data_IF_450724412605
#
_entry.id   IF_450724412605
#
_cell.length_a   1.000
_cell.length_b   1.000
_cell.length_c   1.000
_cell.angle_alpha   90.00
_cell.angle_beta   90.00
_cell.angle_gamma   90.00
#
_symmetry.space_group_name_H-M   'P 1'
#
loop_
_entity.id
_entity.type
_entity.pdbx_description
1 polymer ?
#
# COMPACT_ATOMS: atom_id res chain seq x y z
N UNK A 1 2.67 15.53 10.79
CA UNK A 1 1.74 14.27 10.87
C UNK A 1 1.01 13.62 9.36
N UNK A 2 0.21 14.34 8.63
CA UNK A 2 0.08 13.90 6.97
C UNK A 2 1.82 13.32 6.47
N UNK A 3 2.55 13.92 6.74
CA UNK A 3 4.18 13.66 6.14
C UNK A 3 4.55 12.05 6.78
N UNK A 4 4.23 11.73 8.02
CA UNK A 4 4.72 10.72 8.86
C UNK A 4 3.57 9.59 7.96
N UNK A 5 2.42 9.83 8.35
CA UNK A 5 1.23 8.98 7.51
C UNK A 5 1.62 8.46 6.12
N UNK A 6 1.93 9.99 4.92
CA UNK A 6 2.87 8.97 3.86
C UNK A 6 3.73 8.48 3.84
N UNK A 7 5.13 8.61 4.49
CA UNK A 7 6.02 8.20 5.01
C UNK A 7 5.79 6.42 5.15
N UNK A 8 4.39 6.48 6.33
CA UNK A 8 4.66 5.08 6.64
C UNK A 8 4.10 4.07 5.76
N UNK A 9 3.12 4.98 4.87
CA UNK A 9 2.20 3.93 3.75
C UNK A 9 3.64 3.94 2.62
N UNK A 10 4.31 4.62 2.67
CA UNK A 10 5.59 4.57 1.69
C UNK A 10 6.31 3.81 1.96
N UNK A 11 6.42 3.26 3.06
CA UNK A 11 7.64 2.51 3.60
C UNK A 11 7.05 0.89 3.54
N UNK A 12 5.63 0.69 3.88
CA UNK A 12 4.57 -0.40 3.84
C UNK A 12 4.77 -1.17 2.36
N UNK A 13 4.42 0.06 1.49
CA UNK A 13 4.53 -0.47 -0.11
C UNK A 13 5.84 -0.57 -0.61
N UNK A 14 7.05 -0.30 -0.11
CA UNK A 14 8.29 -0.90 -0.59
C UNK A 14 8.39 -2.09 0.00
N UNK A 15 7.78 -2.52 1.55
CA UNK A 15 8.20 -3.65 2.36
C UNK A 15 7.44 -4.84 1.42
N UNK A 16 6.08 -4.31 1.01
CA UNK A 16 5.73 -5.66 -0.13
C UNK A 16 5.99 -6.08 -0.89
N UNK A 17 6.69 -4.43 -1.68
CA UNK A 17 7.49 -5.08 -2.76
C UNK A 17 9.01 -5.55 -2.85
N UNK A 18 9.39 -5.34 -1.21
CA UNK A 18 10.42 -6.43 -1.30
C UNK A 18 10.04 -7.46 -0.80
N UNK A 19 8.73 -7.74 -0.28
CA UNK A 19 8.25 -9.06 -0.05
C UNK A 19 8.22 -10.09 -1.72
N UNK A 20 7.54 -9.74 -2.75
CA UNK A 20 7.62 -10.02 -3.64
C UNK A 20 8.72 -10.70 -4.08
N UNK A 21 9.52 -9.97 -4.08
CA UNK A 21 10.71 -10.20 -4.81
C UNK A 21 11.44 -11.24 -4.15
N UNK A 22 11.45 -11.28 -2.49
CA UNK A 22 12.09 -11.91 -1.48
C UNK A 22 11.53 -13.52 -1.33
N UNK A 23 10.30 -13.25 -1.35
CA UNK A 23 9.16 -14.86 -1.77
C UNK A 23 8.93 -15.16 -3.32
N UNK A 24 9.47 -14.53 -4.07
CA UNK A 24 9.44 -15.05 -5.13
C UNK A 24 7.97 -15.27 -5.66
N UNK A 25 6.77 -14.43 -4.88
CA UNK A 25 5.77 -14.53 -5.10
C UNK A 25 4.82 -12.87 -5.48
N UNK A 26 3.83 -13.29 -5.99
CA UNK A 26 3.11 -12.00 -6.17
C UNK A 26 2.54 -11.18 -4.49
N UNK A 27 2.64 -9.96 -4.52
CA UNK A 27 2.03 -9.66 -3.27
C UNK A 27 0.97 -8.03 -3.43
N UNK A 28 -0.07 -8.14 -2.80
CA UNK A 28 -1.36 -7.45 -2.95
C UNK A 28 -1.43 -6.76 -1.79
N UNK A 29 -1.29 -5.48 -1.90
CA UNK A 29 -1.75 -4.31 -0.70
C UNK A 29 -3.63 -4.43 -0.92
N UNK A 30 -3.98 -4.14 0.17
CA UNK A 30 -5.28 -4.41 -0.11
C UNK A 30 -5.87 -2.89 0.78
N UNK A 31 -6.45 -2.01 0.29
CA UNK A 31 -7.36 -0.87 1.15
C UNK A 31 -8.54 -0.69 1.39
N UNK A 32 -8.87 -1.36 2.49
CA UNK A 32 -10.51 -1.95 2.33
C UNK A 32 -11.25 -0.57 3.34
N UNK A 33 -10.41 0.27 4.20
CA UNK A 33 -10.98 1.15 4.79
C UNK A 33 -10.26 2.35 4.35
N UNK A 34 -10.48 3.64 5.05
CA UNK A 34 -10.03 4.88 5.02
C UNK A 34 -8.99 4.99 5.99
N UNK A 35 -8.60 4.00 6.37
CA UNK A 35 -7.50 4.46 7.21
C UNK A 35 -6.76 2.95 7.54
N UNK A 36 -7.65 1.59 7.20
CA UNK A 36 -6.56 0.38 7.16
C UNK A 36 -6.18 -0.28 6.16
N UNK A 37 -5.44 -0.61 5.60
CA UNK A 37 -4.95 -1.98 4.67
C UNK A 37 -4.40 -2.84 5.24
N UNK A 38 -4.05 -3.80 4.22
CA UNK A 38 -3.47 -5.06 4.67
C UNK A 38 -2.63 -5.48 3.48
N UNK A 39 -1.33 -6.12 3.44
CA UNK A 39 -0.43 -6.70 2.91
C UNK A 39 -0.86 -8.54 2.68
N UNK A 40 -1.14 -9.06 1.60
CA UNK A 40 -0.97 -10.40 1.50
C UNK A 40 -0.18 -11.03 0.40
N UNK A 41 0.02 -12.43 -0.05
CA UNK A 41 0.93 -13.03 -0.55
C UNK A 41 0.29 -14.21 -1.60
N UNK A 42 0.56 -14.31 -2.79
CA UNK A 42 0.09 -15.37 -3.66
C UNK A 42 0.97 -16.33 -2.91
N UNK A 43 0.14 -17.23 -2.15
CA UNK A 43 1.12 -18.71 -1.24
C UNK A 43 0.96 -19.67 -2.01
N UNK A 44 -0.34 -19.55 -2.57
CA UNK A 44 -0.81 -20.87 -4.00
C UNK A 44 0.08 -20.87 -5.15
N UNK A 45 0.65 -19.86 -5.65
CA UNK A 45 0.85 -19.01 -6.85
C UNK A 45 -0.24 -19.82 -7.86
N UNK A 46 -1.44 -19.20 -7.65
CA UNK A 46 -2.49 -19.17 -8.73
C UNK A 46 -2.40 -18.11 -9.90
N UNK A 47 -1.32 -17.29 -9.50
CA UNK A 47 -1.60 -16.10 -10.18
C UNK A 47 -2.13 -14.49 -10.04
N UNK A 48 -3.05 -14.71 -8.36
CA UNK A 48 -4.05 -14.10 -7.90
C UNK A 48 -3.94 -14.10 -6.32
N UNK A 49 -3.38 -12.88 -5.98
CA UNK A 49 -3.30 -12.72 -4.45
C UNK A 49 -4.75 -12.68 -4.16
N UNK A 50 -5.51 -13.24 -3.45
CA UNK A 50 -6.96 -12.98 -2.71
C UNK A 50 -6.38 -12.52 -1.32
N UNK A 51 -8.32 -11.98 -1.15
CA UNK A 51 -8.05 -11.22 0.35
C UNK A 51 -7.82 -12.06 1.39
N UNK A 52 -7.07 -11.83 2.06
CA UNK A 52 -6.27 -12.64 3.36
C UNK A 52 -5.80 -14.10 3.24
N UNK A 53 -5.10 -14.36 1.75
CA UNK A 53 -4.49 -15.10 1.31
C UNK A 53 -3.29 -14.76 2.34
N UNK A 54 -2.10 -15.95 2.48
CA UNK A 54 -0.44 -16.06 3.03
C UNK A 54 -0.96 -15.10 4.15
N UNK A 55 0.55 -14.58 4.50
CA UNK A 55 1.00 -14.00 5.63
C UNK A 55 0.23 -12.85 5.67
N UNK A 56 -0.65 -12.65 6.53
CA UNK A 56 -1.58 -11.30 6.30
C UNK A 56 -0.93 -10.03 7.44
N UNK A 57 -0.60 -9.19 6.81
CA UNK A 57 -0.11 -8.00 7.55
C UNK A 57 -1.30 -6.84 7.37
N UNK A 58 -2.30 -6.86 8.81
CA UNK A 58 -2.79 -5.86 8.75
C UNK A 58 -2.18 -4.68 9.12
N UNK A 59 -2.31 -3.42 9.08
CA UNK A 59 -1.85 -2.24 9.14
C UNK A 59 -3.39 -0.99 9.20
N UNK A 60 -2.82 -0.05 9.80
CA UNK A 60 -3.65 1.20 10.92
C UNK A 60 -2.90 2.07 10.80
N UNK A 61 -3.36 3.25 10.23
CA UNK A 61 -2.52 4.48 10.03
C UNK A 61 -2.80 5.63 11.05
N UNK A 62 -4.46 5.16 11.77
CA UNK A 62 -4.57 5.89 13.03
C UNK A 62 -4.01 5.73 14.09
N UNK A 63 -3.29 4.45 14.13
CA UNK A 63 -2.66 4.09 15.73
C UNK A 63 -1.68 5.29 15.98
N UNK A 64 -1.32 6.10 15.00
CA UNK A 64 -0.24 6.55 14.87
C UNK A 64 -0.78 8.48 14.60
N UNK A 65 -1.62 8.69 13.52
CA UNK A 65 -2.16 9.16 12.88
C UNK A 65 -3.88 9.48 12.78
N UNK A 66 -4.46 9.88 13.79
CA UNK A 66 -6.11 9.62 14.09
C UNK A 66 -6.79 10.62 12.84
N UNK A 67 -6.22 11.67 12.81
CA UNK A 67 -6.68 12.48 11.67
C UNK A 67 -6.08 12.66 10.20
N UNK A 68 -5.79 11.82 10.00
CA UNK A 68 -5.15 11.20 8.58
C UNK A 68 -6.41 10.35 7.69
N UNK A 69 -6.93 10.67 6.96
CA UNK A 69 -7.94 9.29 5.96
C UNK A 69 -6.83 9.14 4.78
N UNK A 70 -7.18 7.95 3.89
CA UNK A 70 -6.58 7.77 3.31
C UNK A 70 -7.83 7.24 1.64
N UNK A 71 -7.24 7.81 0.88
CA UNK A 71 -8.35 6.44 -0.41
C UNK A 71 -7.06 6.15 -1.56
N UNK A 72 -7.73 5.47 -2.85
CA UNK A 72 -6.71 4.71 -3.58
C UNK A 72 -7.65 4.96 -5.24
N UNK A 73 -7.12 5.08 -5.59
CA UNK A 73 -7.17 5.03 -7.03
C UNK A 73 -7.56 3.07 -7.71
N UNK A 74 -6.47 2.11 -7.18
CA UNK A 74 -7.01 0.78 -6.93
C UNK A 74 -6.00 0.58 -5.71
N UNK A 75 -5.56 -0.94 -6.36
CA UNK A 75 -4.95 -1.96 -5.31
C UNK A 75 -3.90 -2.24 -6.08
N UNK A 76 -2.62 -1.66 -5.89
CA UNK A 76 -1.30 -2.18 -6.39
C UNK A 76 -0.98 -3.91 -5.92
N UNK A 77 -0.52 -4.68 -7.27
CA UNK A 77 0.15 -5.79 -6.77
C UNK A 77 1.56 -5.59 -7.25
N UNK A 78 2.14 -6.01 -6.52
CA UNK A 78 3.70 -6.41 -6.64
C UNK A 78 4.41 -7.89 -7.30
N UNK A 79 5.12 -7.98 -8.33
CA UNK A 79 5.47 -9.13 -8.68
C UNK A 79 6.68 -9.41 -8.60
N UNK A 80 6.90 -10.56 -8.59
CA UNK A 80 8.22 -11.04 -8.08
C UNK A 80 9.44 -10.64 -8.57
N UNK A 81 9.60 -9.75 -9.90
CA UNK A 81 10.36 -8.91 -11.04
C UNK A 81 10.67 -7.39 -9.83
N UNK A 82 9.92 -7.49 -8.99
CA UNK A 82 9.59 -5.93 -8.30
C UNK A 82 9.34 -5.12 -8.86
N UNK A 83 8.54 -5.14 -9.97
CA UNK A 83 7.50 -4.35 -10.74
C UNK A 83 6.29 -4.18 -10.54
N UNK A 84 5.19 -3.48 -10.04
CA UNK A 84 3.58 -3.44 -9.78
C UNK A 84 2.57 -3.40 -10.75
N UNK A 85 1.53 -3.88 -11.08
CA UNK A 85 0.22 -3.44 -11.61
C UNK A 85 -1.13 -2.97 -10.88
N UNK A 86 -2.12 -2.47 -10.70
CA UNK A 86 -1.61 -1.38 -11.90
C UNK A 86 -1.04 -0.79 -11.25
N UNK A 87 -0.43 1.02 -11.98
CA UNK A 87 -0.11 2.14 -11.68
C UNK A 87 -1.16 2.68 -10.26
N UNK A 88 -1.31 2.88 -9.66
CA UNK A 88 -1.92 3.38 -8.18
C UNK A 88 -1.39 4.81 -7.36
N UNK A 89 -2.41 5.36 -6.90
CA UNK A 89 -2.48 6.37 -6.37
C UNK A 89 -3.10 6.59 -4.78
N UNK A 90 -2.22 6.38 -3.50
CA UNK A 90 -3.02 6.80 -2.94
C UNK A 90 -2.64 8.11 -2.21
N UNK A 91 -4.20 8.57 -1.81
CA UNK A 91 -4.41 9.76 -1.14
C UNK A 91 -4.54 9.70 -0.06
N UNK A 92 -3.63 10.89 0.43
CA UNK A 92 -3.87 10.96 2.27
C UNK A 92 -4.14 12.68 2.18
N UNK A 93 -5.38 12.78 3.41
CA UNK A 93 -5.88 13.81 3.02
C UNK A 93 -5.69 14.11 5.00
N UNK A 94 -5.91 15.51 5.47
CA UNK A 94 -5.97 15.63 6.75
C UNK A 94 -7.82 15.92 7.38
N UNK A 95 -8.29 15.42 8.14
CA UNK A 95 -9.72 15.99 8.27
C UNK A 95 -9.38 16.98 9.46
N UNK A 96 -8.44 17.85 10.26
CA UNK A 96 -8.41 19.00 10.91
C UNK A 96 -7.84 20.08 9.81
N UNK A 97 -7.56 19.86 8.80
CA UNK A 97 -6.74 20.91 7.54
C UNK A 97 -6.88 20.15 6.24
N UNK A 98 -8.19 20.38 5.82
CA UNK A 98 -9.03 19.49 4.79
C UNK A 98 -8.09 20.13 3.53
N UNK A 99 -7.72 21.22 3.58
CA UNK A 99 -6.67 21.44 2.46
C UNK A 99 -5.34 21.01 2.01
N UNK A 100 -5.06 20.14 3.09
CA UNK A 100 -3.41 19.16 3.14
C UNK A 100 -3.48 18.38 2.72
N UNK A 101 -3.22 17.67 1.54
CA UNK A 101 -3.19 16.24 0.81
C UNK A 101 -1.71 16.45 0.54
N UNK A 102 -1.69 14.88 0.83
CA UNK A 102 0.11 14.08 0.26
C UNK A 102 -0.66 13.31 -0.82
N UNK A 103 0.35 12.62 -1.66
CA UNK A 103 0.03 11.24 -2.55
C UNK A 103 1.17 10.65 -2.24
N UNK A 104 1.19 9.22 -2.44
CA UNK A 104 1.70 8.38 -2.71
C UNK A 104 1.55 7.28 -3.58
N UNK A 105 2.55 7.20 -4.75
CA UNK A 105 2.41 7.17 -6.16
C UNK A 105 3.20 5.68 -6.49
N UNK A 106 3.06 4.38 -6.55
CA UNK A 106 3.50 3.61 -7.21
C UNK A 106 3.17 3.49 -8.41
N UNK A 107 4.55 3.55 -9.01
CA UNK A 107 4.64 3.10 -10.46
C UNK A 107 4.53 1.54 -11.17
N UNK A 108 4.05 1.70 -12.36
CA UNK A 108 4.59 0.28 -12.78
C UNK A 108 5.99 -0.48 -12.72
N UNK A 109 6.70 0.44 -12.54
CA UNK A 109 8.29 -0.06 -12.46
C UNK A 109 8.48 -0.56 -11.06
N UNK A 110 7.25 -0.50 -10.07
CA UNK A 110 7.50 -0.92 -8.92
C UNK A 110 7.82 0.10 -7.99
N UNK A 111 8.13 1.45 -8.85
CA UNK A 111 8.85 2.10 -7.66
C UNK A 111 7.61 3.23 -6.75
N UNK A 112 8.12 3.37 -5.92
CA UNK A 112 6.94 4.04 -4.84
C UNK A 112 7.82 5.37 -4.46
N UNK A 113 7.05 6.43 -4.74
CA UNK A 113 6.89 8.07 -4.15
C UNK A 113 6.00 8.43 -3.41
N UNK A 114 6.62 9.79 -2.78
CA UNK A 114 5.90 10.60 -2.30
C UNK A 114 5.84 11.67 -2.78
N UNK A 115 4.33 12.57 -3.24
CA UNK A 115 4.50 13.78 -3.62
C UNK A 115 3.66 14.88 -2.81
#
# INVERSE_FOLDING_TARGET
RLNGAARQVMGDLMAARMQAVSLNHAVKVFFYSDHQYKICDDVNDDGTVDYGEGNVQVKDIHSNYHDVTLTKSMNPVFQPRGTASPATTITLSSTTNISLIKYVKVFITGSVKIE
#
